data_IF_436575472512
#
_entry.id   IF_436575472512
#
_cell.length_a   1.000
_cell.length_b   1.000
_cell.length_c   1.000
_cell.angle_alpha   90.00
_cell.angle_beta   90.00
_cell.angle_gamma   90.00
#
_symmetry.space_group_name_H-M   'P 1'
#
loop_
_entity.id
_entity.type
_entity.pdbx_description
1 polymer ?
#
# COMPACT_ATOMS: atom_id res chain seq x y z
N UNK A 1 -8.61 52.14 51.01
CA UNK A 1 -8.16 52.31 49.77
C UNK A 1 -7.68 50.28 49.57
N UNK A 2 -8.57 50.13 48.75
CA UNK A 2 -8.58 48.67 48.32
C UNK A 2 -7.86 48.58 46.68
N UNK A 3 -6.49 48.14 46.97
CA UNK A 3 -5.99 47.84 45.56
C UNK A 3 -6.61 46.31 45.08
N UNK A 4 -6.68 46.86 43.63
CA UNK A 4 -7.42 45.26 43.40
C UNK A 4 -6.36 44.97 42.10
N UNK A 5 -5.49 43.95 42.23
CA UNK A 5 -4.46 43.07 41.36
C UNK A 5 -5.22 42.90 40.40
N UNK A 6 -5.17 42.80 39.08
CA UNK A 6 -6.02 42.72 37.69
C UNK A 6 -4.90 41.51 37.20
N UNK A 7 -5.55 39.70 37.38
CA UNK A 7 -4.57 38.87 36.87
C UNK A 7 -5.23 38.70 34.92
N UNK A 8 -3.99 39.24 34.48
CA UNK A 8 -3.82 39.10 32.99
C UNK A 8 -3.95 37.56 32.86
N UNK A 9 -4.91 37.04 32.38
CA UNK A 9 -5.12 35.49 31.71
C UNK A 9 -4.46 35.59 30.45
N UNK A 10 -3.15 34.88 30.21
CA UNK A 10 -2.59 34.93 28.88
C UNK A 10 -3.31 33.79 28.33
N UNK A 11 -4.15 33.42 26.78
CA UNK A 11 -4.42 33.21 26.00
C UNK A 11 -3.33 32.20 25.08
N UNK A 12 -3.04 31.32 25.46
CA UNK A 12 -2.17 30.58 24.78
C UNK A 12 -3.03 30.18 23.54
N UNK A 13 -2.65 30.74 22.28
CA UNK A 13 -3.29 30.21 21.04
C UNK A 13 -2.32 28.78 20.62
N UNK A 14 -2.64 28.18 20.43
CA UNK A 14 -2.21 26.92 19.94
C UNK A 14 -2.58 26.56 18.75
N UNK A 15 -1.45 26.57 17.75
CA UNK A 15 -0.91 27.22 16.18
C UNK A 15 -2.03 25.58 15.82
N UNK A 16 -2.64 25.56 14.72
CA UNK A 16 -3.19 24.64 14.41
C UNK A 16 -2.37 24.18 13.15
N UNK A 17 -1.95 22.92 12.93
CA UNK A 17 -1.07 22.58 11.86
C UNK A 17 -1.78 23.22 10.59
N UNK A 18 -0.54 23.96 9.46
CA UNK A 18 -1.03 24.20 8.80
C UNK A 18 -1.41 23.49 7.44
N UNK A 19 -2.75 23.11 7.12
CA UNK A 19 -3.18 22.16 6.06
C UNK A 19 -2.49 23.27 4.46
N UNK A 20 -1.64 22.69 4.11
CA UNK A 20 -1.36 23.62 3.11
C UNK A 20 -2.50 23.56 2.02
N UNK A 21 -2.89 24.07 1.35
CA UNK A 21 -4.11 24.03 0.37
C UNK A 21 -3.24 23.72 -0.87
N UNK A 22 -3.50 22.59 -1.81
CA UNK A 22 -2.55 22.33 -2.82
C UNK A 22 -2.47 23.65 -3.82
N UNK A 23 -1.81 23.80 -4.34
CA UNK A 23 -1.45 24.92 -5.46
C UNK A 23 -1.82 24.37 -6.69
N UNK A 24 -2.82 25.68 -7.07
CA UNK A 24 -3.65 25.64 -8.39
C UNK A 24 -2.94 24.79 -9.69
N UNK A 25 -1.62 24.92 -9.67
CA UNK A 25 -0.97 23.97 -10.29
C UNK A 25 -0.97 22.54 -10.39
N UNK A 26 -0.65 22.20 -8.92
CA UNK A 26 -0.80 20.46 -8.97
C UNK A 26 -2.29 20.11 -8.92
N UNK A 27 -3.14 21.10 -9.13
CA UNK A 27 -4.48 20.52 -9.35
C UNK A 27 -5.11 20.04 -10.85
N UNK A 28 -4.25 21.34 -11.51
CA UNK A 28 -4.06 21.31 -13.45
C UNK A 28 -3.63 20.00 -13.59
N UNK A 29 -2.52 20.08 -13.20
CA UNK A 29 -1.54 18.53 -13.07
C UNK A 29 -2.36 16.92 -13.27
N UNK A 30 -3.10 17.20 -11.83
CA UNK A 30 -4.12 16.37 -11.62
C UNK A 30 -4.87 15.70 -12.75
N UNK A 31 -5.57 17.00 -12.86
CA UNK A 31 -6.82 16.87 -14.21
C UNK A 31 -6.17 16.61 -15.34
N UNK A 32 -5.05 16.71 -16.27
CA UNK A 32 -4.62 16.85 -17.27
C UNK A 32 -4.13 15.61 -17.55
N UNK A 33 -3.65 14.58 -16.03
CA UNK A 33 -3.19 13.34 -16.02
C UNK A 33 -4.13 11.88 -15.94
N UNK A 34 -5.29 12.41 -15.88
CA UNK A 34 -6.43 11.44 -15.82
C UNK A 34 -6.78 10.67 -16.96
N UNK A 35 -7.15 9.84 -16.90
CA UNK A 35 -7.44 8.51 -17.86
C UNK A 35 -5.73 8.20 -18.34
N UNK A 36 -4.45 9.28 -18.19
CA UNK A 36 -3.16 8.26 -18.68
C UNK A 36 -2.21 7.76 -18.03
N UNK A 37 -1.65 6.77 -18.68
CA UNK A 37 -0.68 6.03 -17.93
C UNK A 37 0.49 6.84 -17.05
N UNK A 38 0.68 6.74 -16.14
CA UNK A 38 1.95 7.19 -15.01
C UNK A 38 3.06 5.74 -14.72
N UNK A 39 4.32 6.26 -15.25
CA UNK A 39 5.15 4.77 -15.21
C UNK A 39 5.72 4.99 -13.96
N UNK A 40 5.52 3.91 -12.86
CA UNK A 40 6.25 4.14 -11.47
C UNK A 40 7.50 3.76 -11.40
N UNK A 41 7.88 2.50 -12.58
CA UNK A 41 9.19 2.02 -13.01
C UNK A 41 8.92 1.26 -14.20
N UNK A 42 10.48 1.82 -14.95
CA UNK A 42 10.45 1.22 -15.82
C UNK A 42 12.01 0.82 -16.19
N UNK A 43 12.16 0.10 -15.36
CA UNK A 43 13.51 -0.59 -15.13
C UNK A 43 14.81 0.40 -14.79
N UNK A 44 14.68 1.10 -15.02
CA UNK A 44 15.97 2.11 -14.90
C UNK A 44 16.09 2.69 -13.63
N UNK A 45 15.50 3.40 -13.07
CA UNK A 45 15.83 4.73 -11.51
C UNK A 45 14.58 4.17 -10.96
N UNK A 46 13.93 3.65 -9.79
CA UNK A 46 13.25 3.65 -8.91
C UNK A 46 13.36 4.49 -7.90
N UNK A 47 14.65 5.43 -7.60
CA UNK A 47 14.25 6.45 -6.79
C UNK A 47 13.69 7.53 -7.36
N UNK A 48 13.02 7.68 -8.57
CA UNK A 48 12.59 8.78 -9.44
C UNK A 48 10.95 8.51 -8.57
N UNK A 49 10.30 7.47 -8.19
CA UNK A 49 8.82 7.54 -8.22
C UNK A 49 8.45 6.82 -6.53
N UNK A 50 10.18 6.32 -6.05
CA UNK A 50 9.85 5.44 -4.54
C UNK A 50 10.89 6.30 -3.49
N UNK A 51 10.52 6.18 -2.61
CA UNK A 51 10.93 5.98 -1.43
C UNK A 51 11.47 5.04 0.21
N UNK A 52 12.04 5.40 0.99
CA UNK A 52 11.91 4.52 1.95
C UNK A 52 10.55 5.46 3.04
N UNK A 53 9.87 4.16 3.10
CA UNK A 53 8.39 4.60 4.45
C UNK A 53 9.41 5.25 5.50
N UNK A 54 10.58 4.84 5.79
CA UNK A 54 10.86 6.09 7.12
C UNK A 54 12.02 7.48 6.31
N UNK A 55 11.83 7.47 5.47
CA UNK A 55 12.16 8.72 4.77
C UNK A 55 13.66 8.69 4.27
N UNK A 56 14.06 10.13 3.97
CA UNK A 56 15.55 9.53 3.39
C UNK A 56 15.96 9.06 2.06
N UNK A 57 14.97 9.55 1.21
CA UNK A 57 15.45 8.61 0.06
C UNK A 57 14.95 7.49 -0.72
N UNK A 58 15.07 6.88 -1.71
CA UNK A 58 15.51 5.16 -1.75
C UNK A 58 16.14 4.62 -0.86
N UNK A 59 16.00 3.38 -0.62
CA UNK A 59 16.66 2.75 0.22
C UNK A 59 18.16 2.46 -0.46
N UNK A 60 19.41 2.38 0.12
CA UNK A 60 20.82 2.15 -0.32
C UNK A 60 21.28 0.68 -0.12
N UNK A 61 20.10 -0.46 0.77
CA UNK A 61 20.66 -1.60 0.51
C UNK A 61 19.25 -2.11 0.59
N UNK A 62 18.61 -4.01 0.33
CA UNK A 62 17.87 -4.31 0.61
C UNK A 62 16.85 -4.05 -0.99
N UNK A 63 16.92 -3.51 -1.40
CA UNK A 63 15.93 -3.04 -2.53
C UNK A 63 17.62 -2.86 -3.70
N UNK A 64 17.08 -3.73 -5.07
CA UNK A 64 18.52 -2.94 -5.95
C UNK A 64 17.59 -3.22 -7.49
N UNK A 65 18.36 -2.31 -8.33
CA UNK A 65 17.49 -2.45 -9.89
C UNK A 65 19.13 -2.91 -10.45
N UNK A 66 18.19 -4.17 -11.03
CA UNK A 66 19.51 -4.78 -11.87
C UNK A 66 18.68 -5.83 -12.91
N UNK A 67 18.99 -5.48 -14.76
CA UNK A 67 18.57 -5.91 -15.62
C UNK A 67 17.15 -5.76 -15.89
N UNK A 68 16.89 -4.24 -15.50
CA UNK A 68 15.45 -3.50 -15.81
C UNK A 68 14.64 -4.24 -14.31
N UNK A 69 14.36 -5.12 -14.01
CA UNK A 69 13.93 -5.56 -12.49
C UNK A 69 14.49 -4.82 -11.17
N UNK A 70 13.26 -4.21 -10.48
CA UNK A 70 13.19 -3.89 -9.16
C UNK A 70 13.17 -4.97 -8.01
N UNK A 71 14.60 -5.82 -7.42
CA UNK A 71 14.42 -6.74 -6.78
C UNK A 71 14.55 -6.74 -5.10
N UNK A 72 13.93 -7.39 -4.66
CA UNK A 72 14.32 -7.54 -2.92
C UNK A 72 15.51 -8.19 -2.54
N UNK A 73 16.55 -7.93 -2.27
CA UNK A 73 17.52 -8.69 -1.21
C UNK A 73 17.39 -9.77 -0.54
N UNK A 74 17.52 -10.97 -0.63
CA UNK A 74 17.28 -11.90 0.62
C UNK A 74 18.43 -11.60 1.77
N UNK A 75 17.64 -11.60 3.18
CA UNK A 75 18.39 -10.95 3.83
C UNK A 75 18.68 -9.79 4.36
N UNK A 76 18.88 -8.87 3.30
CA UNK A 76 18.89 -7.42 3.58
C UNK A 76 17.82 -6.50 4.23
N UNK A 77 17.97 -5.55 5.06
CA UNK A 77 16.89 -5.10 5.48
C UNK A 77 16.67 -3.70 5.06
N UNK A 78 16.38 -3.45 3.70
CA UNK A 78 16.15 -2.33 3.19
C UNK A 78 15.03 -1.74 3.70
N UNK A 79 13.67 -2.15 4.10
CA UNK A 79 12.38 -1.89 4.51
C UNK A 79 10.89 -1.56 3.50
N UNK A 80 9.79 -1.19 3.92
CA UNK A 80 9.44 -0.88 2.84
C UNK A 80 9.83 0.23 1.95
N UNK A 81 9.12 0.15 0.66
CA UNK A 81 8.89 1.74 0.01
C UNK A 81 8.00 2.18 -0.66
N UNK A 82 7.35 3.37 -0.83
CA UNK A 82 6.39 4.03 -0.55
C UNK A 82 6.46 4.56 -1.97
N UNK A 83 5.21 4.72 -2.93
CA UNK A 83 5.39 6.12 -4.24
C UNK A 83 5.21 7.43 -3.09
N UNK A 84 6.15 8.33 -4.08
CA UNK A 84 6.33 9.71 -3.13
C UNK A 84 4.58 10.93 -3.90
N UNK A 85 4.12 10.26 -4.30
CA UNK A 85 2.73 10.83 -5.12
C UNK A 85 1.75 9.56 -3.95
N UNK A 86 0.57 10.08 -4.10
CA UNK A 86 -0.63 9.50 -3.74
C UNK A 86 -1.37 9.64 -4.38
N UNK A 87 -2.55 8.91 -4.51
CA UNK A 87 -3.62 8.37 -5.35
C UNK A 87 -5.34 8.38 -4.71
N UNK A 88 -6.23 8.17 -5.81
CA UNK A 88 -7.48 8.11 -4.74
C UNK A 88 -8.26 6.86 -5.62
N UNK A 89 -8.53 7.64 -6.31
CA UNK A 89 -9.17 6.63 -7.58
C UNK A 89 -8.29 6.06 -9.04
N UNK A 90 -7.79 4.79 -8.91
CA UNK A 90 -6.70 4.30 -9.82
C UNK A 90 -6.84 2.99 -10.31
N UNK A 91 -6.30 2.55 -11.47
CA UNK A 91 -5.77 1.31 -12.46
C UNK A 91 -3.58 1.46 -11.79
N UNK A 92 -3.70 0.01 -11.14
CA UNK A 92 -1.88 -0.22 -10.71
C UNK A 92 -1.78 -1.53 -11.50
N UNK A 93 -0.98 -1.27 -12.21
CA UNK A 93 -0.41 -2.44 -12.76
C UNK A 93 0.78 -3.19 -12.08
N UNK A 94 1.63 -4.18 -12.36
CA UNK A 94 2.53 -4.24 -11.72
C UNK A 94 2.59 -5.83 -12.70
N UNK A 95 4.21 -6.51 -12.71
CA UNK A 95 4.03 -7.88 -13.32
C UNK A 95 5.29 -8.38 -11.86
N UNK A 96 4.93 -9.59 -11.15
CA UNK A 96 5.81 -9.71 -10.01
C UNK A 96 6.21 -11.13 -9.96
N UNK A 97 7.53 -11.17 -9.88
CA UNK A 97 8.24 -12.91 -9.77
C UNK A 97 8.85 -12.74 -8.18
N UNK A 98 8.09 -14.25 -7.62
CA UNK A 98 8.58 -14.31 -6.45
C UNK A 98 9.22 -15.78 -6.62
N UNK A 99 10.40 -16.18 -5.62
CA UNK A 99 11.09 -17.28 -5.52
C UNK A 99 10.37 -18.10 -4.70
N UNK A 100 10.77 -19.46 -4.54
CA UNK A 100 10.40 -19.94 -3.20
C UNK A 100 10.55 -19.78 -1.83
N UNK A 101 9.40 -20.21 -1.36
CA UNK A 101 8.88 -19.92 0.07
C UNK A 101 8.48 -18.54 0.34
N UNK A 102 8.79 -17.45 -0.74
CA UNK A 102 8.58 -15.88 -0.59
C UNK A 102 7.36 -15.75 0.00
N UNK A 103 7.38 -14.32 0.70
CA UNK A 103 6.43 -13.19 0.76
C UNK A 103 6.35 -12.21 0.34
N UNK A 104 5.74 -11.39 0.37
CA UNK A 104 5.71 -9.92 -0.08
C UNK A 104 4.40 -9.74 -0.07
N UNK A 105 4.35 -7.86 -0.56
CA UNK A 105 2.75 -7.57 -0.84
C UNK A 105 2.69 -6.21 -1.44
N UNK A 106 2.06 -5.81 -2.21
CA UNK A 106 1.49 -4.19 -2.74
C UNK A 106 0.76 -3.35 -1.52
N UNK A 107 0.82 -2.92 -0.57
CA UNK A 107 -0.32 -2.08 -0.28
C UNK A 107 -0.98 -0.72 -0.87
N UNK A 108 -1.88 -0.55 -0.51
CA UNK A 108 -2.15 0.74 -1.43
C UNK A 108 -3.31 1.96 -0.60
N UNK A 109 -3.69 2.77 -1.25
CA UNK A 109 -4.57 3.71 0.27
C UNK A 109 -3.65 3.97 1.21
N UNK A 110 -2.84 3.44 1.53
CA UNK A 110 -1.47 3.69 2.67
C UNK A 110 -1.38 5.08 3.13
N UNK A 111 -1.61 4.72 4.34
CA UNK A 111 -2.00 6.38 5.09
C UNK A 111 -1.79 6.60 6.30
N UNK A 112 -1.67 7.58 7.14
CA UNK A 112 -1.01 7.58 8.61
C UNK A 112 -2.70 7.09 9.32
N UNK A 113 -1.95 6.00 10.29
CA UNK A 113 -2.71 5.12 10.96
C UNK A 113 -2.81 5.27 12.68
N UNK A 114 -3.54 5.74 13.10
CA UNK A 114 -2.77 5.78 14.20
C UNK A 114 -3.72 4.86 15.36
N UNK A 115 -2.76 4.06 16.02
CA UNK A 115 -3.14 3.07 16.89
C UNK A 115 -3.93 3.24 18.15
N UNK A 116 -5.00 2.25 18.50
CA UNK A 116 -5.39 2.11 20.10
C UNK A 116 -4.31 2.67 21.00
N UNK A 117 -2.87 2.65 21.00
CA UNK A 117 -1.57 2.79 22.13
C UNK A 117 -1.00 4.21 21.20
N UNK A 118 -1.73 5.14 20.80
CA UNK A 118 -1.31 6.73 20.16
C UNK A 118 -0.32 6.74 19.18
N UNK A 119 0.60 5.68 18.73
CA UNK A 119 1.48 5.40 18.10
C UNK A 119 0.85 5.64 16.33
N UNK A 120 1.39 6.30 15.73
CA UNK A 120 0.94 6.96 14.29
C UNK A 120 2.44 5.66 12.81
N UNK A 121 1.08 5.11 12.31
CA UNK A 121 1.88 4.14 11.42
C UNK A 121 1.38 4.66 9.81
N UNK A 122 1.92 4.35 9.10
CA UNK A 122 1.94 4.06 7.60
C UNK A 122 1.33 2.90 7.08
N UNK A 123 0.11 2.67 6.93
CA UNK A 123 -0.51 1.40 6.41
C UNK A 123 -1.57 1.80 5.31
N UNK A 124 -2.28 0.54 4.84
CA UNK A 124 -3.53 0.40 4.50
C UNK A 124 -3.60 -0.94 4.09
N UNK A 125 -4.90 -1.49 3.06
CA UNK A 125 -4.95 -2.53 2.48
C UNK A 125 -4.16 -3.23 1.42
N UNK A 126 -3.99 -4.36 1.46
CA UNK A 126 -2.41 -4.96 0.92
C UNK A 126 -3.43 -6.58 0.35
N UNK A 127 -2.84 -6.44 -1.00
CA UNK A 127 -2.70 -7.14 -2.27
C UNK A 127 -1.59 -8.35 -1.92
N UNK A 128 -1.78 -9.44 -1.36
CA UNK A 128 -0.86 -9.91 -0.91
C UNK A 128 -0.25 -10.45 -1.65
N UNK A 129 1.41 -11.46 -1.99
CA UNK A 129 2.17 -11.70 -3.01
C UNK A 129 3.07 -12.55 -1.68
N UNK A 130 2.24 -14.03 -1.88
CA UNK A 130 3.23 -15.42 -1.52
C UNK A 130 3.50 -16.28 -2.37
N UNK A 131 4.32 -17.28 -2.60
CA UNK A 131 4.45 -18.84 -2.79
C UNK A 131 3.25 -19.64 -2.29
N UNK A 132 2.37 -19.81 -2.77
CA UNK A 132 0.50 -20.40 -2.52
C UNK A 132 1.08 -21.71 -2.54
N UNK A 133 2.61 -22.27 -2.97
CA UNK A 133 2.90 -23.64 -3.00
C UNK A 133 3.96 -24.12 -2.12
N UNK A 134 4.49 -23.39 -1.74
CA UNK A 134 5.86 -23.41 -0.84
C UNK A 134 5.75 -23.12 0.42
N UNK A 135 5.38 -21.49 0.90
CA UNK A 135 5.11 -21.15 2.06
C UNK A 135 4.31 -21.68 3.16
N UNK A 136 5.24 -21.68 4.22
CA UNK A 136 4.56 -22.70 5.47
C UNK A 136 3.03 -22.42 6.03
N UNK A 137 3.19 -20.73 5.97
CA UNK A 137 1.74 -19.98 6.43
C UNK A 137 0.62 -20.20 5.62
N UNK A 138 0.85 -20.93 4.19
CA UNK A 138 -0.41 -20.81 3.17
C UNK A 138 -0.43 -22.13 2.03
N UNK A 139 0.30 -22.80 2.46
CA UNK A 139 0.53 -23.86 1.12
C UNK A 139 -0.73 -25.26 2.03
N UNK A 140 -1.25 -25.67 1.15
CA UNK A 140 -2.06 -26.60 1.64
C UNK A 140 -3.57 -26.31 1.95
N UNK A 141 -3.79 -24.52 1.50
CA UNK A 141 -5.12 -23.79 1.20
C UNK A 141 -5.07 -23.94 3.29
N UNK A 142 -4.55 -23.50 3.95
CA UNK A 142 -4.59 -23.17 5.04
C UNK A 142 -5.60 -22.31 5.24
N UNK A 143 -4.78 -20.87 4.68
CA UNK A 143 -5.79 -19.62 5.29
C UNK A 143 -5.85 -18.93 3.97
N UNK A 144 -7.30 -18.91 3.20
CA UNK A 144 -7.13 -18.59 1.69
C UNK A 144 -7.37 -16.88 1.82
N UNK A 145 -7.49 -16.26 3.08
CA UNK A 145 -7.15 -15.05 3.18
C UNK A 145 -6.00 -14.36 3.39
N UNK A 146 -4.82 -15.29 2.94
CA UNK A 146 -3.13 -14.70 3.34
C UNK A 146 -2.71 -15.07 1.95
N UNK A 147 -3.75 -16.36 1.17
CA UNK A 147 -2.67 -16.61 -0.36
C UNK A 147 -2.43 -15.43 -0.97
N UNK A 148 -2.12 -15.61 -2.39
CA UNK A 148 -1.32 -13.94 -3.56
C UNK A 148 -2.88 -14.08 -3.89
N UNK A 149 -2.91 -12.81 -3.70
CA UNK A 149 -4.40 -12.21 -4.54
C UNK A 149 -5.31 -11.64 -3.23
N UNK A 150 -5.38 -12.06 -2.24
CA UNK A 150 -6.26 -11.78 -0.76
C UNK A 150 -5.94 -10.32 -1.07
N UNK A 151 -7.24 -9.95 -0.20
CA UNK A 151 -6.83 -8.43 0.79
C UNK A 151 -6.81 -9.20 2.26
N UNK A 152 -5.82 -9.20 2.08
CA UNK A 152 -4.70 -9.87 3.30
C UNK A 152 -5.94 -9.65 4.60
N UNK A 153 -6.10 -10.51 5.19
CA UNK A 153 -6.75 -11.36 6.25
C UNK A 153 -8.31 -10.60 6.22
N UNK A 154 -8.58 -10.25 4.97
CA UNK A 154 -10.20 -9.67 4.72
C UNK A 154 -10.75 -10.58 4.28
N UNK A 155 -10.21 -10.49 2.75
CA UNK A 155 -11.11 -11.69 1.64
C UNK A 155 -9.88 -12.39 1.11
N UNK A 156 -11.17 -13.31 1.10
CA UNK A 156 -10.20 -14.66 -0.09
C UNK A 156 -10.29 -13.76 -1.58
N UNK A 157 -9.18 -14.60 -2.59
CA UNK A 157 -9.13 -14.52 -3.58
C UNK A 157 -9.96 -16.05 -4.29
N UNK A 158 -10.91 -15.47 -5.42
CA UNK A 158 -11.36 -16.90 -6.45
C UNK A 158 -10.59 -18.17 -6.46
N UNK A 159 -10.74 -19.60 -5.89
CA UNK A 159 -9.57 -20.68 -6.15
C UNK A 159 -9.10 -20.86 -7.35
N UNK A 160 -9.96 -20.70 -8.56
CA UNK A 160 -9.09 -20.91 -9.61
C UNK A 160 -8.56 -19.46 -10.06
N UNK A 161 -7.67 -18.58 -9.39
CA UNK A 161 -7.13 -17.35 -9.77
C UNK A 161 -5.96 -17.60 -10.70
N UNK A 162 -5.53 -18.77 -11.38
CA UNK A 162 -4.42 -19.31 -12.08
C UNK A 162 -3.56 -18.42 -11.59
N UNK A 163 -2.72 -18.25 -10.59
CA UNK A 163 -1.15 -18.10 -10.01
C UNK A 163 -0.59 -18.82 -10.67
N UNK A 164 0.58 -18.47 -11.11
CA UNK A 164 1.92 -18.89 -11.83
C UNK A 164 2.94 -19.43 -10.60
N UNK A 165 3.52 -20.65 -10.38
CA UNK A 165 4.55 -20.98 -9.25
C UNK A 165 6.08 -19.94 -9.38
N UNK A 166 6.69 -20.07 -8.14
CA UNK A 166 7.88 -19.22 -8.20
C UNK A 166 8.18 -19.74 -9.42
N UNK A 167 9.57 -18.24 -9.72
CA UNK A 167 10.01 -18.39 -10.73
C UNK A 167 9.75 -17.69 -11.98
N UNK A 168 8.43 -17.50 -12.28
CA UNK A 168 7.80 -17.14 -13.36
C UNK A 168 6.93 -15.96 -12.76
N UNK A 169 6.89 -15.10 -13.96
CA UNK A 169 6.06 -14.27 -13.52
C UNK A 169 4.87 -13.87 -13.88
N UNK A 170 4.18 -13.27 -12.39
CA UNK A 170 2.57 -12.75 -12.86
C UNK A 170 2.38 -11.56 -12.97
N UNK A 171 1.33 -10.87 -13.68
CA UNK A 171 0.23 -9.49 -13.62
C UNK A 171 -0.67 -9.40 -12.43
N UNK A 172 -0.20 -8.65 -11.72
CA UNK A 172 -1.23 -8.22 -10.89
C UNK A 172 -1.92 -7.13 -11.57
N UNK A 173 -3.14 -6.51 -11.28
CA UNK A 173 -3.66 -5.62 -11.25
C UNK A 173 -4.51 -5.15 -10.05
N UNK A 174 -5.11 -3.65 -9.73
CA UNK A 174 -5.45 -3.42 -8.45
C UNK A 174 -6.51 -2.77 -9.51
N UNK A 175 -8.03 -2.06 -9.13
CA UNK A 175 -8.40 -0.94 -9.55
C UNK A 175 -8.83 -0.89 -8.05
N UNK A 176 -9.31 1.02 -7.96
CA UNK A 176 -9.67 1.28 -6.88
C UNK A 176 -11.10 2.31 -7.26
N UNK A 177 -11.84 2.73 -6.68
CA UNK A 177 -12.75 3.39 -7.40
C UNK A 177 -13.89 3.53 -6.50
N UNK A 178 -13.78 4.80 -5.39
CA UNK A 178 -14.26 5.15 -4.34
C UNK A 178 -14.20 3.97 -3.59
N UNK A 179 -15.18 3.63 -3.19
CA UNK A 179 -14.85 2.16 -2.38
C UNK A 179 -15.09 0.93 -2.90
N UNK A 180 -15.21 0.70 -3.94
CA UNK A 180 -14.93 -0.11 -4.90
C UNK A 180 -13.44 -0.63 -4.90
N UNK A 181 -13.30 -1.60 -4.63
CA UNK A 181 -11.99 -2.59 -5.10
C UNK A 181 -12.01 -3.81 -5.84
N UNK A 182 -11.05 -4.17 -6.80
CA UNK A 182 -11.17 -4.99 -7.30
C UNK A 182 -9.60 -5.28 -7.61
N UNK A 183 -9.30 -7.16 -7.20
CA UNK A 183 -7.83 -7.59 -7.15
C UNK A 183 -8.09 -8.38 -8.55
N UNK A 184 -7.21 -8.14 -9.31
CA UNK A 184 -7.03 -9.14 -11.14
C UNK A 184 -5.59 -9.74 -10.47
N UNK A 185 -5.59 -11.07 -10.92
CA UNK A 185 -4.19 -11.91 -11.30
C UNK A 185 -4.02 -12.16 -12.73
N UNK A 186 -2.63 -12.12 -13.82
CA UNK A 186 -2.74 -12.29 -14.90
C UNK A 186 -4.09 -12.59 -15.47
N UNK A 187 -5.03 -11.32 -15.67
CA UNK A 187 -6.16 -10.94 -16.39
C UNK A 187 -7.23 -11.16 -16.06
N UNK A 188 -7.23 -12.16 -15.18
CA UNK A 188 -8.58 -12.60 -14.49
C UNK A 188 -9.05 -11.71 -13.26
N UNK A 189 -10.39 -11.51 -12.98
CA UNK A 189 -10.72 -10.97 -11.78
C UNK A 189 -10.83 -11.42 -10.35
N UNK A 190 -10.68 -11.50 -9.59
CA UNK A 190 -9.69 -12.94 -8.74
C UNK A 190 -10.65 -12.38 -7.52
N UNK A 191 -10.70 -10.81 -7.30
CA UNK A 191 -11.69 -10.44 -5.56
C UNK A 191 -11.90 -9.28 -6.26
N UNK A 192 -12.97 -8.78 -5.54
CA UNK A 192 -13.77 -7.32 -5.64
C UNK A 192 -14.53 -7.25 -4.47
N UNK A 193 -14.22 -6.37 -3.41
CA UNK A 193 -15.11 -5.78 -2.51
C UNK A 193 -15.17 -4.17 -2.00
N UNK A 194 -16.22 -4.22 -0.96
CA UNK A 194 -16.36 -2.59 -0.82
C UNK A 194 -15.78 -2.22 0.50
N UNK A 195 -15.19 -0.64 0.65
CA UNK A 195 -14.65 -0.32 1.83
C UNK A 195 -15.73 0.10 2.79
N UNK A 196 -15.57 0.39 4.06
CA UNK A 196 -16.35 1.14 4.59
C UNK A 196 -17.40 0.59 4.96
N UNK A 197 -18.21 -0.49 4.69
CA UNK A 197 -18.97 -1.51 4.44
C UNK A 197 -19.11 -1.83 6.18
N UNK A 198 -20.28 -1.70 6.99
CA UNK A 198 -20.25 -2.16 8.45
C UNK A 198 -19.68 -3.94 7.97
N UNK A 199 -20.21 -4.45 6.99
CA UNK A 199 -19.69 -5.39 6.54
C UNK A 199 -17.98 -5.96 7.06
N UNK A 200 -17.34 -4.93 5.91
CA UNK A 200 -15.74 -4.41 6.21
C UNK A 200 -15.20 -4.19 7.14
N UNK A 201 -15.99 -3.29 8.11
CA UNK A 201 -15.22 -3.10 9.32
C UNK A 201 -15.76 -4.37 10.38
N UNK A 202 -16.79 -4.73 10.41
CA UNK A 202 -16.45 -6.24 10.99
C UNK A 202 -15.40 -7.38 10.64
N UNK A 203 -14.92 -7.10 9.42
CA UNK A 203 -14.19 -8.02 9.27
C UNK A 203 -12.98 -7.38 9.59
N UNK A 204 -12.55 -6.17 9.92
CA UNK A 204 -11.10 -5.62 9.98
C UNK A 204 -11.23 -5.82 11.57
N UNK A 205 -12.14 -5.23 11.93
CA UNK A 205 -12.16 -5.86 14.21
C UNK A 205 -12.00 -7.81 14.23
N UNK A 206 -11.88 -8.48 13.35
CA UNK A 206 -11.54 -9.68 13.60
C UNK A 206 -10.34 -9.89 13.25
N UNK A 207 -9.66 -8.66 13.16
CA UNK A 207 -7.91 -9.05 12.56
C UNK A 207 -7.40 -8.50 13.61
N UNK A 208 -5.74 -8.28 13.20
CA UNK A 208 -4.99 -7.43 14.03
C UNK A 208 -5.07 -6.22 13.79
N UNK A 209 -5.90 -5.65 12.79
CA UNK A 209 -6.01 -4.47 12.16
C UNK A 209 -6.93 -3.76 12.96
N UNK A 210 -7.52 -4.51 13.67
CA UNK A 210 -8.78 -4.29 15.04
C UNK A 210 -7.39 -2.80 16.03
N UNK A 211 -6.28 -2.69 15.82
CA UNK A 211 -5.36 -1.98 16.79
C UNK A 211 -5.56 -1.19 16.25
N UNK A 212 -5.76 -0.34 15.17
CA UNK A 212 -5.68 1.00 14.79
C UNK A 212 -7.17 1.90 14.99
N UNK A 213 -7.17 3.02 16.09
CA UNK A 213 -8.12 3.80 16.02
C UNK A 213 -9.03 4.46 15.25
N UNK A 214 -7.98 4.68 14.13
CA UNK A 214 -8.89 5.17 12.90
C UNK A 214 -9.30 4.04 12.08
N UNK A 215 -9.96 4.53 11.13
CA UNK A 215 -10.95 3.26 10.44
C UNK A 215 -10.06 2.89 9.29
N UNK A 216 -9.32 1.44 9.43
CA UNK A 216 -8.45 0.64 8.08
C UNK A 216 -8.72 0.44 7.25
N UNK A 217 -8.21 0.99 6.42
CA UNK A 217 -8.96 0.71 4.78
C UNK A 217 -9.68 1.76 4.44
N UNK A 218 -9.79 2.46 4.71
CA UNK A 218 -11.05 3.35 4.66
C UNK A 218 -10.50 5.03 3.78
N UNK A 219 -9.01 5.08 3.79
CA UNK A 219 -8.48 6.08 3.23
C UNK A 219 -8.58 6.92 1.87
N UNK A 220 -9.14 7.57 1.89
CA UNK A 220 -10.22 8.03 0.68
C UNK A 220 -8.78 8.29 -0.45
N UNK A 221 -7.41 8.51 -0.35
CA UNK A 221 -6.12 8.55 -0.83
C UNK A 221 -5.00 8.37 0.35
N UNK A 222 -3.95 7.57 -0.70
CA UNK A 222 -2.77 7.51 0.06
C UNK A 222 -1.80 6.76 -1.01
N UNK A 223 -0.39 6.67 -0.51
CA UNK A 223 0.68 5.98 -1.25
C UNK A 223 0.39 4.55 -1.81
N UNK A 224 1.35 4.00 -2.60
CA UNK A 224 1.21 2.35 -2.44
C UNK A 224 2.58 2.07 -2.75
N UNK A 225 2.63 1.46 -1.89
CA UNK A 225 3.42 0.52 -0.83
C UNK A 225 4.18 -0.79 -1.50
N UNK A 226 5.04 -1.13 -1.87
CA UNK A 226 5.85 -2.52 -1.72
C UNK A 226 6.32 -3.10 -0.61
N UNK A 227 6.14 -4.03 0.20
CA UNK A 227 6.69 -4.89 1.13
C UNK A 227 7.96 -5.33 1.09
N UNK A 228 8.65 -4.91 2.34
CA UNK A 228 9.86 -6.02 2.60
C UNK A 228 9.72 -6.93 3.78
N UNK A 229 9.78 -8.36 3.44
CA UNK A 229 9.89 -8.91 3.88
C UNK A 229 11.06 -10.04 4.03
N UNK A 230 12.25 -9.54 3.63
CA UNK A 230 13.55 -10.28 3.37
C UNK A 230 13.96 -11.17 3.04
N UNK A 231 12.08 -11.53 2.05
CA UNK A 231 12.87 -12.21 0.80
C UNK A 231 12.69 -12.22 -0.43
N UNK A 232 13.02 -12.77 -1.47
CA UNK A 232 13.40 -12.50 -3.01
C UNK A 232 12.64 -12.29 -3.43
N UNK A 233 11.90 -11.24 -3.93
CA UNK A 233 10.80 -10.50 -4.98
C UNK A 233 11.51 -9.78 -5.77
N UNK A 234 10.41 -9.88 -6.79
CA UNK A 234 10.89 -8.73 -7.70
C UNK A 234 9.89 -8.76 -8.74
N UNK A 235 10.14 -7.39 -9.25
CA UNK A 235 8.91 -6.05 -9.83
C UNK A 235 9.32 -5.74 -11.40
N UNK A 236 8.23 -5.66 -11.90
CA UNK A 236 8.58 -4.79 -13.21
C UNK A 236 7.46 -4.35 -13.90
N UNK A 237 7.41 -3.26 -14.80
CA UNK A 237 6.64 -2.77 -15.26
C UNK A 237 5.20 -2.33 -14.32
N UNK A 238 5.85 -1.27 -13.31
CA UNK A 238 4.90 -0.89 -12.47
C UNK A 238 4.63 0.36 -13.08
N UNK A 239 2.84 0.58 -13.22
CA UNK A 239 2.54 1.67 -13.74
C UNK A 239 1.07 1.79 -12.91
N UNK A 240 0.69 3.04 -12.72
CA UNK A 240 -0.63 3.85 -12.13
C UNK A 240 -1.35 4.71 -13.08
N UNK A 241 -2.77 4.77 -13.46
CA UNK A 241 -3.89 5.45 -14.22
C UNK A 241 -4.68 5.64 -13.46
N UNK A 242 -4.43 7.07 -13.00
CA UNK A 242 -5.82 7.65 -12.31
C UNK A 242 -7.12 7.96 -13.21
N UNK A 243 -8.31 7.54 -12.71
CA UNK A 243 -9.60 7.14 -13.44
C UNK A 243 -10.77 8.17 -12.59
#
# INVERSE_FOLDING_TARGET
MKIISAILLGLHLSASPNIETPKVSSIVEMWQSKGQWETLFDGKDASKHWTSVKGGGFPTQGWKVEDGVLKLVPGQKGGDIISKKVYSDFILEMEFKLDKNTNSGVKYLVSPLQTKAGKVELNGPEYQMIDDFNHESVKGGISPKTETGSAYLLYAPNKNKGLKPHGQWNKARIVVKGNLVEHWLNGKKILSYERGTDEFRALVAGTKFEMYSSRYGEAVSGHIMLTDHQDASSFRNIRIKRI
#
